data_IF_200573414665
#
_entry.id   IF_200573414665
#
_cell.length_a   1.000
_cell.length_b   1.000
_cell.length_c   1.000
_cell.angle_alpha   90.00
_cell.angle_beta   90.00
_cell.angle_gamma   90.00
#
_symmetry.space_group_name_H-M   'P 1'
#
loop_
_entity.id
_entity.type
_entity.pdbx_description
1 polymer ?
#
# COMPACT_ATOMS: atom_id res chain seq x y z
N UNK A 1 1.35 -2.73 17.55
CA UNK A 1 2.06 -1.60 17.15
C UNK A 1 3.51 -1.97 17.64
N UNK A 2 4.54 -1.19 16.25
CA UNK A 2 5.49 -1.28 16.26
C UNK A 2 6.27 0.18 16.57
N UNK A 3 7.36 0.76 16.63
CA UNK A 3 8.48 1.84 16.81
C UNK A 3 9.44 1.58 16.02
N UNK A 4 10.17 1.74 14.99
CA UNK A 4 11.34 1.44 14.54
C UNK A 4 12.03 2.75 14.07
N UNK A 5 13.44 2.42 14.12
CA UNK A 5 14.50 3.49 13.83
C UNK A 5 14.52 3.16 12.41
N UNK A 6 14.16 4.06 11.67
CA UNK A 6 14.20 4.02 10.46
C UNK A 6 15.53 4.05 9.48
N UNK A 7 17.42 4.71 10.15
CA UNK A 7 18.03 4.36 9.87
C UNK A 7 18.66 2.94 10.31
N UNK A 8 18.85 2.11 11.46
CA UNK A 8 19.44 1.22 11.70
C UNK A 8 18.44 0.42 11.76
N UNK A 9 16.87 0.26 11.98
CA UNK A 9 15.95 -0.83 11.50
C UNK A 9 16.11 -1.25 13.08
N UNK A 10 16.38 -0.70 14.12
CA UNK A 10 16.01 -1.38 15.67
C UNK A 10 14.70 -1.03 15.76
N UNK A 11 14.71 -2.29 16.93
CA UNK A 11 12.96 -2.01 17.47
C UNK A 11 12.98 -0.69 18.42
N UNK A 12 12.39 0.27 19.09
CA UNK A 12 12.21 1.26 19.74
C UNK A 12 11.32 1.01 20.61
N UNK A 13 10.03 0.61 20.33
CA UNK A 13 9.06 0.25 21.04
C UNK A 13 8.00 -1.06 20.55
N UNK A 14 7.64 -1.70 21.29
CA UNK A 14 6.47 -2.78 20.54
C UNK A 14 5.68 -3.20 21.14
N UNK A 15 4.53 -3.56 20.47
CA UNK A 15 2.90 -4.36 21.31
C UNK A 15 2.69 -5.18 20.75
N UNK A 16 2.70 -6.15 20.48
CA UNK A 16 2.14 -7.71 19.90
C UNK A 16 2.64 -7.07 18.88
N UNK A 17 3.41 -7.18 18.64
CA UNK A 17 4.54 -6.71 17.10
C UNK A 17 4.74 -7.54 15.73
N UNK A 18 4.36 -8.71 16.64
CA UNK A 18 4.61 -10.38 16.00
C UNK A 18 3.29 -11.58 15.23
N UNK A 19 1.91 -10.77 16.46
CA UNK A 19 0.56 -10.91 15.48
C UNK A 19 0.05 -10.12 14.79
N UNK A 20 -0.94 -10.86 14.08
CA UNK A 20 -1.45 -10.48 12.82
C UNK A 20 -2.62 -9.91 12.86
N UNK A 21 -2.73 -8.44 12.26
CA UNK A 21 -3.42 -7.69 11.82
C UNK A 21 -4.07 -7.85 10.53
N UNK A 22 -5.37 -7.54 10.15
CA UNK A 22 -5.65 -7.40 8.62
C UNK A 22 -4.96 -6.01 8.54
N UNK A 23 -4.58 -5.87 6.90
CA UNK A 23 -4.09 -4.85 6.27
C UNK A 23 -4.65 -3.59 6.24
N UNK A 24 -6.05 -4.09 5.95
CA UNK A 24 -6.91 -3.45 5.10
C UNK A 24 -6.09 -2.45 4.01
N UNK A 25 -6.37 -1.38 3.52
CA UNK A 25 -5.73 -0.42 2.33
C UNK A 25 -5.21 0.04 2.50
N UNK A 26 -3.79 -0.45 3.98
CA UNK A 26 -2.30 0.03 4.14
C UNK A 26 -1.44 -1.33 3.53
N UNK A 27 -1.88 -1.82 2.55
CA UNK A 27 -1.31 -2.94 1.65
C UNK A 27 -0.70 -1.98 0.03
N UNK A 28 -1.56 -1.00 0.05
CA UNK A 28 -1.32 0.25 -1.26
C UNK A 28 -0.43 0.04 -1.47
N UNK A 29 0.30 0.66 -0.06
CA UNK A 29 2.02 0.94 -0.36
C UNK A 29 2.87 -0.01 -0.87
N UNK A 30 2.76 -1.08 -0.25
CA UNK A 30 3.06 -2.51 -1.02
C UNK A 30 3.24 -2.39 -1.97
N UNK A 31 1.78 -2.57 -2.86
CA UNK A 31 1.46 -3.00 -3.85
C UNK A 31 2.13 -1.56 -5.32
N UNK A 32 2.31 -0.25 -4.22
CA UNK A 32 3.20 0.44 -5.29
C UNK A 32 3.87 0.41 -5.38
N UNK A 33 5.05 0.03 -4.39
CA UNK A 33 6.31 -0.37 -4.21
C UNK A 33 6.42 -1.73 -5.29
N UNK A 34 5.70 -2.56 -5.15
CA UNK A 34 5.84 -3.71 -6.09
C UNK A 34 5.44 -2.90 -7.45
N UNK A 35 4.80 -2.39 -8.26
CA UNK A 35 4.22 -1.65 -9.50
C UNK A 35 5.89 -0.97 -9.60
N UNK A 36 6.43 0.03 -8.67
CA UNK A 36 7.78 0.81 -8.82
C UNK A 36 9.01 -0.13 -9.36
N UNK A 37 8.71 -1.22 -8.93
CA UNK A 37 10.12 -2.18 -8.93
C UNK A 37 10.20 -2.51 -9.93
N UNK A 38 9.00 -3.15 -10.74
CA UNK A 38 8.51 -3.32 -12.21
C UNK A 38 9.23 -1.77 -13.17
N UNK A 39 8.74 -0.90 -12.35
CA UNK A 39 9.20 0.28 -13.60
C UNK A 39 10.79 0.52 -13.53
N UNK A 40 11.44 0.24 -12.21
CA UNK A 40 12.84 -0.22 -12.21
C UNK A 40 13.61 -1.15 -12.99
N UNK A 41 12.73 -2.26 -12.97
CA UNK A 41 13.52 -3.26 -14.17
C UNK A 41 13.05 -3.03 -15.62
N UNK A 42 12.06 -1.94 -15.82
CA UNK A 42 12.17 -1.87 -17.02
C UNK A 42 10.54 -2.77 -18.24
N UNK A 43 9.86 -3.33 -16.86
CA UNK A 43 8.74 -4.25 -17.20
C UNK A 43 7.22 -3.21 -16.69
N UNK A 44 7.70 -2.06 -16.28
CA UNK A 44 6.23 -1.43 -16.36
C UNK A 44 6.39 0.03 -16.75
N UNK A 45 5.49 1.03 -17.20
CA UNK A 45 5.85 2.47 -17.22
C UNK A 45 4.96 3.33 -16.58
N UNK A 46 5.10 4.15 -15.72
CA UNK A 46 4.41 5.23 -15.24
C UNK A 46 3.68 6.43 -15.63
N UNK A 47 4.18 6.10 -16.93
CA UNK A 47 2.89 6.70 -18.31
C UNK A 47 2.13 5.78 -19.48
N UNK A 48 2.20 4.68 -18.83
CA UNK A 48 1.54 3.53 -19.47
C UNK A 48 -0.31 4.27 -19.40
N UNK A 49 -1.01 4.40 -20.25
CA UNK A 49 -2.32 4.51 -19.87
C UNK A 49 -3.15 2.74 -19.68
N UNK A 50 -4.14 2.32 -19.04
CA UNK A 50 -5.08 2.06 -18.41
C UNK A 50 -6.81 2.67 -18.59
N UNK A 51 -7.07 1.29 -19.57
CA UNK A 51 -8.49 1.90 -19.68
C UNK A 51 -9.41 0.62 -19.05
N UNK A 52 -10.03 0.83 -18.37
CA UNK A 52 -11.34 0.18 -17.72
C UNK A 52 -12.75 0.10 -17.68
N UNK A 53 -13.58 -0.64 -17.22
CA UNK A 53 -15.48 -0.21 -17.55
C UNK A 53 -15.26 0.15 -16.26
N UNK A 54 -17.31 0.20 -16.36
CA UNK A 54 -18.02 0.71 -15.58
C UNK A 54 -17.96 -0.44 -14.01
N UNK A 55 -18.18 -1.63 -14.93
CA UNK A 55 -18.24 -3.38 -14.17
C UNK A 55 -16.71 -3.54 -13.48
N UNK A 56 -15.57 -3.01 -13.66
CA UNK A 56 -14.30 -2.93 -12.97
C UNK A 56 -14.30 -1.94 -11.59
N UNK A 57 -15.45 -1.04 -11.62
CA UNK A 57 -15.64 -0.35 -10.40
C UNK A 57 -16.13 -1.01 -9.40
N UNK A 58 -15.26 -0.88 -7.81
CA UNK A 58 -15.73 -1.07 -6.25
C UNK A 58 -16.36 -0.22 -5.60
N UNK A 59 -16.82 -0.78 -4.42
CA UNK A 59 -17.24 0.19 -3.68
C UNK A 59 -15.85 1.73 -3.21
N UNK A 60 -15.94 2.68 -3.18
CA UNK A 60 -15.28 3.53 -3.09
C UNK A 60 -14.06 3.64 -3.78
N UNK A 61 -14.27 4.56 -4.84
CA UNK A 61 -13.69 4.84 -6.12
C UNK A 61 -13.67 5.89 -6.77
N UNK A 62 -13.08 7.42 -5.28
CA UNK A 62 -13.39 8.53 -5.90
C UNK A 62 -12.55 9.15 -6.73
N UNK A 63 -11.64 8.35 -7.05
CA UNK A 63 -10.68 9.03 -8.59
C UNK A 63 -11.03 8.22 -9.67
N UNK A 64 -11.12 7.17 -10.06
CA UNK A 64 -11.21 6.17 -10.86
C UNK A 64 -12.49 6.19 -11.42
N UNK A 65 -13.74 6.57 -10.65
CA UNK A 65 -14.87 6.37 -11.48
C UNK A 65 -15.28 7.68 -12.26
N UNK A 66 -14.07 8.67 -11.95
CA UNK A 66 -14.51 10.20 -12.78
C UNK A 66 -13.57 10.10 -14.35
N UNK A 67 -12.84 9.00 -14.16
CA UNK A 67 -11.83 8.65 -15.61
C UNK A 67 -12.19 7.45 -16.10
N UNK A 68 -13.66 7.28 -16.40
CA UNK A 68 -13.76 5.56 -17.59
C UNK A 68 -13.67 5.97 -19.18
N UNK A 69 -13.70 7.64 -19.29
CA UNK A 69 -13.78 7.83 -20.69
C UNK A 69 -12.65 7.63 -21.15
N UNK A 70 -11.40 8.58 -20.23
CA UNK A 70 -9.97 9.08 -20.74
C UNK A 70 -9.10 7.86 -20.07
N UNK A 71 -9.54 6.77 -18.66
CA UNK A 71 -8.50 5.91 -18.44
C UNK A 71 -7.36 6.74 -17.58
N UNK A 72 -6.54 5.81 -16.52
CA UNK A 72 -6.08 6.35 -15.74
C UNK A 72 -4.62 5.54 -16.48
N UNK A 73 -3.29 6.39 -15.78
CA UNK A 73 -2.15 6.10 -15.81
C UNK A 73 -1.80 5.59 -15.11
N UNK A 74 -0.55 4.53 -15.22
CA UNK A 74 -0.44 3.51 -13.80
C UNK A 74 0.53 4.34 -13.04
N UNK A 75 1.11 5.77 -13.23
CA UNK A 75 1.26 6.63 -12.31
C UNK A 75 -0.33 7.55 -11.34
N UNK A 76 -0.86 7.53 -12.05
CA UNK A 76 -2.14 8.45 -11.28
C UNK A 76 -2.94 7.09 -10.79
N UNK A 77 -2.65 5.90 -11.33
CA UNK A 77 -3.81 4.70 -10.41
C UNK A 77 -2.70 4.53 -9.28
N UNK A 78 -1.67 4.84 -9.06
CA UNK A 78 -0.72 4.78 -7.89
C UNK A 78 -1.37 5.73 -6.79
N UNK A 79 -0.89 7.24 -7.17
CA UNK A 79 -1.12 8.46 -6.47
C UNK A 79 -2.73 8.17 -6.13
N UNK A 80 -3.91 7.55 -6.72
CA UNK A 80 -4.99 7.44 -6.37
C UNK A 80 -5.22 6.44 -5.00
N UNK A 81 -5.08 4.93 -5.68
CA UNK A 81 -4.46 3.95 -4.40
C UNK A 81 -3.89 4.33 -3.27
N UNK A 82 -2.50 5.23 -3.30
CA UNK A 82 -1.85 5.77 -1.94
C UNK A 82 -2.96 6.97 -1.36
N UNK A 83 -2.84 8.06 -1.81
CA UNK A 83 -3.27 9.28 -1.10
C UNK A 83 -4.76 9.75 -1.16
N UNK A 84 -5.79 8.43 -1.62
CA UNK A 84 -7.43 8.91 -1.70
C UNK A 84 -7.97 7.47 -1.34
N UNK A 85 -6.92 6.74 -1.24
CA UNK A 85 -7.39 5.31 -0.60
C UNK A 85 -8.32 4.55 -2.07
N UNK A 86 -8.29 4.57 -3.11
CA UNK A 86 -8.71 4.41 -4.47
C UNK A 86 -8.92 3.16 -4.30
N UNK A 87 -10.02 2.03 -4.14
CA UNK A 87 -10.25 1.05 -4.35
C UNK A 87 -9.80 0.13 -5.92
N UNK A 88 -10.78 0.48 -6.68
CA UNK A 88 -10.41 -0.05 -8.29
C UNK A 88 -9.09 0.30 -8.16
N UNK A 89 -8.43 1.67 -7.89
CA UNK A 89 -6.82 1.69 -8.70
C UNK A 89 -6.13 0.56 -7.89
N UNK A 90 -6.40 0.20 -7.00
CA UNK A 90 -5.54 -0.80 -6.31
C UNK A 90 -5.58 -1.89 -7.07
N UNK A 91 -6.90 -2.60 -7.65
CA UNK A 91 -7.12 -3.34 -8.03
C UNK A 91 -6.61 -3.97 -9.61
N UNK A 92 -6.88 -2.30 -10.41
CA UNK A 92 -5.96 -2.10 -11.54
C UNK A 92 -4.20 -2.39 -11.70
N UNK A 93 -4.09 -1.74 -10.52
CA UNK A 93 -2.67 -2.39 -10.29
C UNK A 93 -2.89 -3.62 -9.98
N UNK A 94 -3.05 -4.04 -9.20
CA UNK A 94 -3.07 -5.62 -8.66
C UNK A 94 -2.66 -6.71 -9.68
N UNK A 95 -3.58 -6.18 -10.53
CA UNK A 95 -3.64 -6.88 -11.90
C UNK A 95 -2.16 -7.04 -12.80
N UNK A 96 -1.52 -5.74 -12.66
CA UNK A 96 0.15 -5.46 -13.45
C UNK A 96 0.52 -6.68 -12.88
N UNK A 97 0.64 -7.03 -11.56
CA UNK A 97 1.43 -7.32 -10.52
C UNK A 97 1.36 -8.47 -10.36
N UNK A 98 0.37 -9.41 -11.14
CA UNK A 98 -0.40 -10.87 -10.78
C UNK A 98 -1.46 -11.04 -9.81
N UNK A 99 -2.15 -9.84 -9.62
CA UNK A 99 -2.72 -10.14 -8.61
C UNK A 99 -2.62 -10.50 -7.17
N UNK A 100 -3.53 -10.57 -5.95
CA UNK A 100 -3.04 -10.68 -4.49
C UNK A 100 -1.95 -11.60 -4.89
N UNK A 101 -1.96 -12.71 -5.40
CA UNK A 101 -0.60 -14.16 -5.33
C UNK A 101 0.41 -13.71 -5.96
N UNK A 102 0.43 -12.61 -6.73
CA UNK A 102 1.58 -11.96 -7.27
C UNK A 102 2.61 -11.07 -6.26
N UNK A 103 1.37 -10.02 -5.40
CA UNK A 103 2.08 -9.42 -4.60
C UNK A 103 2.67 -10.00 -3.31
N UNK A 104 2.09 -11.28 -2.83
CA UNK A 104 2.65 -12.06 -1.92
C UNK A 104 3.86 -12.70 -2.76
N UNK A 105 3.72 -13.05 -3.70
CA UNK A 105 5.38 -13.69 -4.39
C UNK A 105 6.72 -12.25 -4.18
N UNK A 106 6.29 -11.06 -4.69
CA UNK A 106 7.01 -10.18 -4.47
C UNK A 106 7.53 -9.74 -2.99
N UNK A 107 6.23 -9.66 -1.87
CA UNK A 107 7.00 -9.52 -0.77
C UNK A 107 7.76 -10.41 -0.16
N UNK A 108 7.32 -12.47 -0.26
CA UNK A 108 8.46 -13.25 -0.37
C UNK A 108 9.87 -13.18 -0.77
N UNK A 109 10.27 -12.21 -2.28
CA UNK A 109 11.03 -11.76 -2.97
C UNK A 109 11.97 -10.31 -2.32
N UNK A 110 11.46 -9.97 -1.86
CA UNK A 110 11.94 -8.87 -0.30
C UNK A 110 11.82 -9.40 0.71
N UNK A 111 12.66 -10.78 1.19
CA UNK A 111 12.41 -11.22 2.67
C UNK A 111 11.28 -11.07 3.58
N UNK A 112 10.22 -10.74 2.85
CA UNK A 112 9.18 -10.28 3.86
C UNK A 112 8.60 -11.99 4.14
N UNK A 113 8.84 -13.05 4.73
CA UNK A 113 7.55 -14.54 5.05
C UNK A 113 6.16 -14.60 5.62
N UNK A 114 5.87 -13.25 5.86
CA UNK A 114 4.90 -12.96 6.82
C UNK A 114 3.57 -12.35 6.28
N UNK A 115 4.00 -11.67 5.82
CA UNK A 115 2.69 -10.48 4.91
C UNK A 115 2.15 -11.02 4.04
N UNK A 116 0.56 -11.38 4.03
CA UNK A 116 0.26 -12.18 2.65
C UNK A 116 -1.07 -11.07 2.28
N UNK A 117 -1.10 -11.13 1.12
CA UNK A 117 -2.60 -10.64 -0.19
C UNK A 117 -3.20 -11.81 -0.46
N UNK A 118 -4.41 -12.27 -0.13
CA UNK A 118 -5.41 -13.23 -0.66
C UNK A 118 -6.19 -12.55 -1.30
N UNK A 119 -7.32 -11.51 -1.34
CA UNK A 119 -8.32 -10.83 -1.87
C UNK A 119 -8.03 -9.76 -2.36
N UNK A 120 -9.04 -9.27 -3.49
CA UNK A 120 -8.96 -8.14 -3.89
C UNK A 120 -9.62 -7.12 -3.21
N UNK A 121 -10.10 -5.91 -3.17
CA UNK A 121 -10.74 -4.92 -3.06
C UNK A 121 -12.17 -5.36 -3.58
N UNK A 122 -13.28 -5.48 -2.41
CA UNK A 122 -13.08 -4.71 -1.20
C UNK A 122 -13.14 -5.90 -0.16
N UNK A 123 -13.12 -7.48 -0.77
CA UNK A 123 -13.66 -8.67 0.31
C UNK A 123 -11.84 -8.59 1.13
N UNK A 124 -11.33 -8.53 0.52
CA UNK A 124 -9.70 -8.30 1.42
C UNK A 124 -10.51 -7.36 2.93
N UNK A 125 -11.05 -6.47 3.20
CA UNK A 125 -11.74 -5.97 4.33
C UNK A 125 -12.72 -6.65 5.58
N UNK A 126 -12.25 -7.83 5.60
CA UNK A 126 -13.62 -8.87 5.63
C UNK A 126 -13.11 -9.19 7.42
N UNK A 127 -11.60 -9.07 7.48
CA UNK A 127 -11.24 -8.89 8.77
C UNK A 127 -12.08 -9.96 9.78
N UNK A 128 -12.00 -11.14 9.34
CA UNK A 128 -12.80 -12.59 10.19
C UNK A 128 -11.75 -12.85 11.51
N UNK A 129 -11.73 -12.99 12.55
CA UNK A 129 -11.22 -13.30 13.67
C UNK A 129 -10.28 -14.42 13.48
N UNK A 130 -9.06 -14.80 13.63
CA UNK A 130 -8.06 -15.67 12.91
C UNK A 130 -8.15 -16.15 11.53
N UNK A 131 -8.73 -14.92 10.81
CA UNK A 131 -8.17 -15.08 9.55
C UNK A 131 -7.14 -14.71 9.30
N UNK A 132 -5.87 -15.45 8.54
CA UNK A 132 -4.73 -15.36 8.01
C UNK A 132 -4.67 -14.05 6.73
N UNK A 133 -5.50 -14.33 6.19
CA UNK A 133 -5.54 -13.76 4.59
C UNK A 133 -6.12 -12.06 4.89
N UNK A 134 -4.58 -11.42 4.19
CA UNK A 134 -5.09 -10.43 4.01
C UNK A 134 -4.75 -9.69 4.97
N UNK A 135 -3.51 -10.82 5.50
CA UNK A 135 -3.18 -9.86 6.67
C UNK A 135 -1.20 -9.66 7.21
N UNK A 136 -0.91 -8.90 7.69
CA UNK A 136 0.49 -8.80 8.35
C UNK A 136 1.29 -8.66 9.54
N UNK A 137 2.01 -8.21 9.89
CA UNK A 137 2.20 -7.98 11.66
C UNK A 137 3.08 -6.78 11.57
N UNK A 138 2.67 -6.24 12.72
CA UNK A 138 3.64 -5.05 12.70
C UNK A 138 5.45 -4.54 12.32
N UNK A 139 5.78 -5.70 13.26
CA UNK A 139 6.97 -5.78 12.95
C UNK A 139 7.52 -6.29 11.32
N UNK A 140 6.60 -7.51 10.55
CA UNK A 140 6.54 -7.55 9.24
C UNK A 140 6.46 -6.54 8.45
N UNK A 141 5.40 -5.34 8.45
CA UNK A 141 5.14 -4.29 7.82
C UNK A 141 5.82 -3.20 8.20
N UNK A 142 6.62 -2.74 9.44
CA UNK A 142 7.23 -1.98 9.77
C UNK A 142 8.68 -2.01 8.68
N UNK A 143 9.22 -3.42 8.59
CA UNK A 143 10.63 -3.74 7.90
C UNK A 143 10.40 -3.93 6.79
N UNK A 144 9.22 -4.38 5.97
CA UNK A 144 8.77 -4.09 4.49
C UNK A 144 9.08 -2.32 4.20
N UNK A 145 8.05 -1.67 4.97
CA UNK A 145 8.22 -0.15 4.49
C UNK A 145 9.67 0.26 4.83
N UNK A 146 10.85 0.11 5.72
CA UNK A 146 11.41 0.45 5.62
C UNK A 146 12.16 -0.16 4.40
N UNK A 147 12.25 -1.39 4.21
CA UNK A 147 13.33 -1.45 2.61
C UNK A 147 12.56 -0.80 1.63
N UNK A 148 11.49 -1.34 1.21
CA UNK A 148 10.78 -0.40 0.69
C UNK A 148 11.12 1.18 -0.09
N UNK A 149 11.39 2.02 1.36
CA UNK A 149 11.86 3.23 1.38
C UNK A 149 13.37 3.47 1.37
N UNK A 150 13.92 2.42 2.26
CA UNK A 150 15.49 2.88 2.15
C UNK A 150 16.52 2.31 1.27
N UNK A 151 15.94 1.11 1.03
CA UNK A 151 17.20 -0.26 0.43
C UNK A 151 17.38 0.12 -0.54
N UNK A 152 18.22 -0.86 -1.32
CA UNK A 152 18.88 -0.57 -2.59
C UNK A 152 17.81 -1.70 -3.49
N UNK A 153 16.39 -1.81 -2.88
CA UNK A 153 15.22 -3.00 -3.37
C UNK A 153 14.22 -2.10 -4.54
N UNK A 154 14.31 -0.67 -4.18
CA UNK A 154 14.03 0.53 -5.64
C UNK A 154 15.00 1.11 -5.32
N UNK A 155 15.22 1.71 -6.83
CA UNK A 155 15.88 2.98 -7.61
C UNK A 155 15.65 4.62 -6.31
N UNK A 156 16.59 5.10 -5.99
CA UNK A 156 16.38 6.23 -5.36
C UNK A 156 15.11 7.13 -6.03
N UNK A 157 14.79 7.15 -7.17
CA UNK A 157 13.65 7.92 -7.68
C UNK A 157 12.75 7.55 -7.48
N UNK A 158 12.26 5.72 -7.89
CA UNK A 158 11.31 4.89 -7.35
C UNK A 158 10.86 5.28 -5.59
N UNK A 159 12.03 5.12 -5.02
CA UNK A 159 11.62 5.73 -3.14
C UNK A 159 11.13 6.89 -2.83
N UNK A 160 11.62 8.11 -3.42
CA UNK A 160 10.98 9.73 -3.87
C UNK A 160 9.88 9.43 -4.22
N UNK A 161 9.48 9.03 -5.13
CA UNK A 161 8.22 8.66 -5.66
C UNK A 161 7.15 8.01 -4.60
N UNK A 162 7.84 7.18 -4.26
CA UNK A 162 6.72 6.23 -3.25
C UNK A 162 6.38 7.50 -1.58
N UNK A 163 7.72 7.99 -1.33
CA UNK A 163 7.58 8.40 -0.05
C UNK A 163 6.36 9.82 -0.48
N UNK A 164 7.09 10.66 -1.06
CA UNK A 164 6.11 11.99 -2.07
C UNK A 164 4.33 11.42 -2.07
N UNK A 165 4.12 10.09 -2.65
CA UNK A 165 2.84 9.97 -2.18
C UNK A 165 1.92 9.51 -1.10
N UNK A 166 3.16 9.11 -0.35
CA UNK A 166 2.44 8.85 1.39
C UNK A 166 2.53 10.13 1.99
N UNK A 167 3.56 11.12 1.20
CA UNK A 167 3.27 12.65 1.96
C UNK A 167 1.81 13.06 1.68
N UNK A 168 1.39 13.29 0.62
CA UNK A 168 0.21 13.38 -0.07
C UNK A 168 -0.56 12.59 0.25
N UNK A 169 -0.60 11.92 1.32
CA UNK A 169 -2.11 11.36 1.62
C UNK A 169 -3.20 12.47 2.62
N UNK A 170 -4.04 12.06 1.62
CA UNK A 170 -5.75 12.97 2.17
C UNK A 170 -6.61 12.29 2.57
N UNK A 171 -6.81 11.25 3.15
CA UNK A 171 -7.46 10.65 3.63
C UNK A 171 -7.13 10.22 5.10
N UNK A 172 -5.90 10.69 6.07
CA UNK A 172 -5.32 10.50 7.06
C UNK A 172 -5.66 10.84 8.49
N UNK A 173 -6.62 12.48 7.90
CA UNK A 173 -6.39 13.85 8.67
C UNK A 173 -6.60 13.26 10.04
N UNK A 174 -7.77 13.09 10.76
CA UNK A 174 -8.12 12.32 11.90
C UNK A 174 -6.93 11.22 12.63
N UNK A 175 -6.09 10.60 12.29
CA UNK A 175 -4.84 9.41 12.93
C UNK A 175 -4.13 10.81 13.08
N UNK A 176 -2.56 10.06 12.84
CA UNK A 176 -1.49 10.33 13.59
C UNK A 176 -1.34 12.14 13.22
N UNK A 177 -1.74 12.21 12.07
CA UNK A 177 -1.26 13.93 11.56
C UNK A 177 -2.51 14.93 12.26
N UNK A 178 -3.62 14.27 13.36
CA UNK A 178 -3.92 15.23 14.27
C UNK A 178 -3.43 15.46 15.15
N UNK A 179 -2.20 15.10 15.73
CA UNK A 179 -1.20 15.21 16.82
C UNK A 179 -0.14 15.49 16.28
N UNK A 180 0.33 16.11 15.03
CA UNK A 180 1.86 16.20 14.65
C UNK A 180 1.77 17.22 14.89
N UNK A 181 2.86 17.75 15.46
CA UNK A 181 3.50 18.91 15.87
C UNK A 181 4.00 19.86 14.14
N UNK A 182 3.35 21.35 14.63
CA UNK A 182 4.07 22.25 13.49
C UNK A 182 5.86 22.04 13.29
N UNK A 183 5.75 21.56 11.16
CA UNK A 183 7.38 21.48 11.54
C UNK A 183 7.89 19.71 10.92
N UNK A 184 7.02 19.02 11.75
CA UNK A 184 7.37 17.94 11.56
C UNK A 184 6.86 17.19 10.09
N UNK A 185 7.65 16.19 9.67
CA UNK A 185 7.63 15.70 8.65
C UNK A 185 6.81 14.29 9.11
N UNK A 186 5.26 13.87 8.00
CA UNK A 186 5.13 12.65 7.93
C UNK A 186 4.60 12.26 6.57
N UNK A 187 4.79 10.93 6.49
CA UNK A 187 4.24 10.38 5.32
C UNK A 187 3.79 8.54 5.66
N UNK A 188 2.40 8.65 5.49
CA UNK A 188 1.59 7.85 5.96
C UNK A 188 0.68 7.07 5.25
N UNK A 189 -0.13 6.08 5.38
CA UNK A 189 -1.40 5.46 4.57
C UNK A 189 -2.28 4.43 5.62
N UNK A 190 -3.73 4.93 5.66
CA UNK A 190 -4.42 4.26 6.78
C UNK A 190 -5.39 3.58 6.21
N UNK A 191 -5.65 2.58 7.09
CA UNK A 191 -6.42 1.54 6.40
C UNK A 191 -7.63 1.39 7.44
N UNK A 192 -8.98 1.26 6.99
CA UNK A 192 -10.16 0.71 7.62
C UNK A 192 -11.22 -0.60 7.05
N UNK A 193 -11.60 -1.25 8.17
CA UNK A 193 -11.83 -2.70 7.65
C UNK A 193 -13.13 -2.77 8.48
N UNK A 194 -13.78 -4.55 8.17
CA UNK A 194 -15.43 -4.81 8.71
C UNK A 194 -14.85 -4.76 10.32
N UNK A 195 -15.65 -5.01 11.24
CA UNK A 195 -15.49 -5.22 12.27
C UNK A 195 -14.49 -4.59 13.23
N UNK A 196 -14.35 -3.04 12.42
CA UNK A 196 -13.76 -2.37 13.84
C UNK A 196 -12.42 -2.39 13.16
N UNK A 197 -11.68 -2.88 12.61
CA UNK A 197 -10.30 -2.92 12.17
C UNK A 197 -10.13 -1.63 11.94
N UNK A 198 -8.83 -1.26 12.22
CA UNK A 198 -8.32 0.46 11.93
C UNK A 198 -6.78 0.46 12.53
#
# INVERSE_FOLDING_TARGET
MIEMDLASGRTLTAWRADERFPMMSTFKVVLCGAVLARVDAGDEQLERKIHYRQQDLVDYSPVSEKHLADGMTVGELCAAAITMSDNSAANLLLATVGGPAGLTAFLRQIDDNVTRLDRWETELNEALPGDARDTTTPASMAATLRKLLTSQRLSARSQRQLLQWMVDDRVAGPLIRSVLPAGWFIADKTGAGERGAR
#
